data_IF_732420486571
#
_entry.id   IF_732420486571
#
_cell.length_a   1.000
_cell.length_b   1.000
_cell.length_c   1.000
_cell.angle_alpha   90.00
_cell.angle_beta   90.00
_cell.angle_gamma   90.00
#
_symmetry.space_group_name_H-M   'P 1'
#
loop_
_entity.id
_entity.type
_entity.pdbx_description
1 polymer ?
#
# COMPACT_ATOMS: atom_id res chain seq x y z
N UNK A 1 2.69 36.24 53.21
CA UNK A 1 1.18 35.69 52.12
C UNK A 1 2.33 35.95 50.28
N UNK A 2 2.54 34.38 50.19
CA UNK A 2 2.24 33.89 49.21
C UNK A 2 1.95 34.20 47.68
N UNK A 3 2.91 34.10 47.35
CA UNK A 3 3.46 34.68 45.70
C UNK A 3 3.47 33.42 44.75
N UNK A 4 3.06 33.86 43.90
CA UNK A 4 2.84 32.91 42.17
C UNK A 4 2.15 31.76 42.01
N UNK A 5 0.93 32.01 41.55
CA UNK A 5 0.30 31.13 40.44
C UNK A 5 1.08 30.66 39.24
N UNK A 6 1.42 29.25 39.97
CA UNK A 6 1.99 28.53 38.72
C UNK A 6 1.16 27.31 38.41
N UNK A 7 0.20 27.44 37.45
CA UNK A 7 -0.61 26.00 37.54
C UNK A 7 -0.39 26.58 35.68
N UNK A 8 0.56 26.06 35.26
CA UNK A 8 0.77 25.36 33.84
C UNK A 8 1.41 23.79 33.94
N UNK A 9 0.53 23.48 33.54
CA UNK A 9 0.57 21.79 33.82
C UNK A 9 -0.04 21.38 32.32
N UNK A 10 0.76 22.09 30.96
CA UNK A 10 0.41 21.10 29.79
C UNK A 10 0.65 19.42 29.86
N UNK A 11 -0.35 19.19 30.03
CA UNK A 11 -0.57 17.37 30.11
C UNK A 11 -0.86 17.21 28.32
N UNK A 12 0.41 17.35 27.41
CA UNK A 12 0.04 17.23 25.87
C UNK A 12 0.69 15.39 25.78
N UNK A 13 -0.43 14.68 26.19
CA UNK A 13 -0.50 13.35 25.89
C UNK A 13 -0.30 13.11 24.45
N UNK A 14 0.67 12.56 24.47
CA UNK A 14 1.70 12.06 22.81
C UNK A 14 0.76 10.40 22.69
N UNK A 15 -0.82 10.31 22.01
CA UNK A 15 -0.73 8.75 21.88
C UNK A 15 -1.23 9.60 19.58
N UNK A 16 0.23 8.80 19.58
CA UNK A 16 0.34 8.74 18.47
C UNK A 16 1.13 7.69 17.89
N UNK A 17 1.02 5.96 18.77
CA UNK A 17 1.46 4.74 18.67
C UNK A 17 0.89 3.99 17.66
N UNK A 18 -0.49 4.50 16.71
CA UNK A 18 -1.14 3.35 16.34
C UNK A 18 -1.07 3.42 14.22
N UNK A 19 -0.58 4.65 14.02
CA UNK A 19 -0.04 4.48 12.28
C UNK A 19 1.52 3.93 11.77
N UNK A 20 1.94 3.85 12.64
CA UNK A 20 3.77 3.37 11.95
C UNK A 20 3.44 2.17 11.58
N UNK A 21 3.04 1.20 12.19
CA UNK A 21 2.72 -0.58 11.69
C UNK A 21 2.87 -0.63 10.79
N UNK A 22 1.43 -0.05 10.12
CA UNK A 22 0.87 -0.57 9.12
C UNK A 22 1.27 0.22 8.12
N UNK A 23 1.76 1.84 8.42
CA UNK A 23 2.30 2.14 6.91
C UNK A 23 3.82 1.48 7.07
N UNK A 24 4.20 1.26 7.51
CA UNK A 24 5.70 0.37 7.59
C UNK A 24 5.28 -1.33 6.89
N UNK A 25 4.58 -2.18 7.42
CA UNK A 25 4.18 -3.00 6.36
C UNK A 25 4.08 -2.89 4.62
N UNK A 26 2.94 -1.98 4.82
CA UNK A 26 2.96 -1.33 3.23
C UNK A 26 4.25 -0.95 2.94
N UNK A 27 5.17 -0.06 3.24
CA UNK A 27 6.30 0.77 2.51
C UNK A 27 7.54 -0.88 2.92
N UNK A 28 7.43 -2.08 3.18
CA UNK A 28 8.33 -3.00 3.24
C UNK A 28 8.39 -4.00 2.34
N UNK A 29 7.10 -4.40 1.76
CA UNK A 29 6.67 -4.22 0.45
C UNK A 29 6.04 -4.49 -0.77
N UNK A 30 6.25 -2.96 -0.65
CA UNK A 30 6.31 -2.33 -1.83
C UNK A 30 6.77 -2.38 -3.06
N UNK A 31 8.36 -2.63 -3.12
CA UNK A 31 9.31 -2.85 -3.80
C UNK A 31 8.98 -4.21 -4.64
N UNK A 32 8.65 -5.02 -3.68
CA UNK A 32 7.87 -6.56 -4.40
C UNK A 32 7.44 -6.37 -5.07
N UNK A 33 6.44 -5.79 -4.68
CA UNK A 33 4.73 -5.37 -5.43
C UNK A 33 4.70 -4.65 -6.71
N UNK A 34 5.87 -3.96 -6.74
CA UNK A 34 6.16 -2.94 -8.25
C UNK A 34 7.12 -3.77 -9.19
N UNK A 35 7.61 -4.67 -8.47
CA UNK A 35 8.99 -6.05 -9.10
C UNK A 35 7.65 -6.63 -10.09
N UNK A 36 6.88 -7.14 -9.31
CA UNK A 36 6.06 -8.18 -10.06
C UNK A 36 5.02 -7.49 -11.07
N UNK A 37 4.35 -6.49 -10.13
CA UNK A 37 3.61 -5.42 -11.40
C UNK A 37 4.24 -5.30 -12.90
N UNK A 38 5.48 -4.94 -12.75
CA UNK A 38 6.62 -4.66 -13.70
C UNK A 38 7.16 -5.87 -14.98
N UNK A 39 7.41 -7.14 -14.15
CA UNK A 39 7.47 -8.29 -14.65
C UNK A 39 6.07 -8.91 -15.46
N UNK A 40 4.99 -8.68 -15.06
CA UNK A 40 3.97 -8.81 -15.75
C UNK A 40 3.50 -8.04 -17.04
N UNK A 41 3.69 -6.50 -16.75
CA UNK A 41 3.53 -5.80 -17.83
C UNK A 41 4.55 -6.11 -18.80
N UNK A 42 5.71 -5.96 -18.59
CA UNK A 42 6.93 -6.85 -19.90
C UNK A 42 5.88 -7.20 -20.63
N UNK A 43 5.78 -9.07 -20.45
CA UNK A 43 4.91 -9.83 -20.45
C UNK A 43 3.88 -9.37 -21.57
N UNK A 44 2.89 -9.14 -21.06
CA UNK A 44 1.51 -8.51 -21.45
C UNK A 44 2.04 -7.18 -22.72
N UNK A 45 2.68 -6.40 -22.55
CA UNK A 45 2.53 -5.50 -22.87
C UNK A 45 3.79 -5.35 -24.45
N UNK A 46 4.90 -6.56 -24.36
CA UNK A 46 5.55 -6.84 -24.95
C UNK A 46 6.52 -5.46 -24.83
N UNK A 47 7.09 -5.77 -24.04
CA UNK A 47 7.98 -3.78 -24.11
C UNK A 47 8.46 -4.34 -23.22
N UNK A 48 10.01 -4.02 -23.13
CA UNK A 48 11.22 -4.44 -21.85
C UNK A 48 11.27 -3.51 -21.21
N UNK A 49 10.80 -2.06 -21.74
CA UNK A 49 11.33 -0.80 -21.19
C UNK A 49 10.22 -0.05 -20.47
N UNK A 50 9.27 -0.34 -19.16
CA UNK A 50 8.50 -0.08 -18.66
C UNK A 50 8.75 0.31 -17.22
N UNK A 51 7.92 1.10 -16.59
CA UNK A 51 8.41 2.05 -16.23
C UNK A 51 6.88 1.68 -14.98
N UNK A 52 7.04 1.59 -13.95
CA UNK A 52 6.14 1.77 -12.71
C UNK A 52 5.53 2.54 -11.53
N UNK A 53 4.47 2.85 -11.39
CA UNK A 53 3.97 3.96 -10.01
C UNK A 53 2.90 3.30 -9.28
N UNK A 54 2.82 3.56 -7.73
CA UNK A 54 2.41 3.35 -7.08
C UNK A 54 1.46 4.36 -7.00
N UNK A 55 0.00 4.01 -7.46
CA UNK A 55 -1.23 5.25 -7.32
C UNK A 55 -2.18 5.12 -6.16
N UNK A 56 -2.05 3.64 -5.13
CA UNK A 56 -2.62 3.59 -4.00
C UNK A 56 -2.09 2.73 -3.50
N UNK A 57 -2.42 2.39 -2.22
CA UNK A 57 -1.76 1.43 -1.28
C UNK A 57 -2.66 1.06 -0.09
N UNK A 58 -3.23 0.01 0.26
CA UNK A 58 -3.77 -0.19 1.79
C UNK A 58 -3.71 -1.57 2.18
N UNK A 59 -4.11 -1.46 3.56
CA UNK A 59 -4.42 -3.31 3.58
C UNK A 59 -5.56 -3.93 3.61
N UNK A 60 -5.49 -5.22 3.41
CA UNK A 60 -6.75 -5.84 3.14
C UNK A 60 -7.09 -6.94 3.61
N UNK A 61 -7.89 -7.70 4.32
CA UNK A 61 -8.31 -9.11 4.88
C UNK A 61 -8.44 -9.89 4.08
N UNK A 62 -7.63 -11.16 3.97
CA UNK A 62 -7.57 -12.48 2.80
C UNK A 62 -7.95 -13.32 3.66
N UNK A 63 -9.43 -13.59 4.18
CA UNK A 63 -10.03 -14.78 5.16
C UNK A 63 -9.41 -14.30 6.24
N UNK A 64 -8.36 -15.11 7.20
CA UNK A 64 -7.93 -14.34 8.28
C UNK A 64 -6.46 -13.96 8.58
N UNK A 65 -6.20 -13.10 7.24
CA UNK A 65 -4.92 -12.77 7.26
C UNK A 65 -4.91 -11.14 7.07
N UNK A 66 -4.30 -10.34 7.56
CA UNK A 66 -4.21 -8.67 6.71
C UNK A 66 -3.09 -8.72 5.79
N UNK A 67 -3.24 -8.37 4.69
CA UNK A 67 -1.92 -7.92 3.53
C UNK A 67 -1.84 -7.29 3.09
N UNK A 68 -0.74 -6.76 2.75
CA UNK A 68 -0.69 -5.14 1.99
C UNK A 68 -1.28 -5.49 0.36
N UNK A 69 -2.04 -4.71 -0.48
CA UNK A 69 -2.70 -4.25 -1.19
C UNK A 69 -1.92 -3.03 -2.15
N UNK A 70 -1.77 -2.99 -3.64
CA UNK A 70 -1.34 -1.84 -3.87
C UNK A 70 -1.98 -1.74 -5.63
N UNK A 71 -2.81 -0.72 -5.66
CA UNK A 71 -2.69 -0.25 -7.29
C UNK A 71 -1.07 0.16 -8.02
N UNK A 72 -0.53 -0.59 -9.11
CA UNK A 72 0.09 -0.34 -9.78
C UNK A 72 0.21 -0.14 -10.89
N UNK A 73 0.34 1.71 -11.24
CA UNK A 73 0.22 1.89 -13.12
C UNK A 73 1.39 1.83 -13.43
N UNK A 74 1.52 1.14 -14.81
CA UNK A 74 2.24 0.69 -15.62
C UNK A 74 2.48 1.26 -16.56
N UNK A 75 3.69 1.72 -17.10
CA UNK A 75 3.69 2.76 -18.52
C UNK A 75 4.77 2.22 -19.12
N UNK A 76 5.35 1.93 -20.63
CA UNK A 76 5.98 2.07 -21.44
C UNK A 76 5.43 1.47 -23.08
N UNK A 77 6.66 1.80 -23.98
CA UNK A 77 6.10 1.43 -25.32
C UNK A 77 4.24 2.24 -26.02
N UNK A 78 4.00 3.17 -25.14
CA UNK A 78 3.03 3.90 -25.37
C UNK A 78 2.10 3.34 -25.07
N UNK A 79 1.64 2.28 -24.46
CA UNK A 79 0.91 1.60 -23.78
C UNK A 79 0.79 2.09 -21.89
N UNK A 80 -0.23 1.81 -21.59
CA UNK A 80 -0.39 1.89 -19.83
C UNK A 80 -1.17 0.62 -19.35
N UNK A 81 -1.01 0.28 -18.21
CA UNK A 81 -2.21 -0.60 -17.30
C UNK A 81 -2.28 -0.52 -16.13
N UNK A 82 -3.10 -0.55 -15.14
CA UNK A 82 -2.87 -1.10 -14.27
C UNK A 82 -3.51 -1.94 -13.14
N UNK A 83 -2.52 -2.35 -12.53
CA UNK A 83 -2.84 -3.99 -11.73
C UNK A 83 -3.27 -4.17 -10.27
N UNK A 84 -3.83 -4.66 -10.06
CA UNK A 84 -3.91 -4.75 -8.31
C UNK A 84 -2.59 -5.74 -7.60
N UNK A 85 -2.30 -5.47 -7.06
CA UNK A 85 -1.40 -6.41 -6.30
C UNK A 85 -1.28 -6.57 -5.12
N UNK A 86 -1.42 -7.92 -4.74
CA UNK A 86 -1.85 -8.60 -3.37
C UNK A 86 -0.57 -9.30 -3.03
N UNK A 87 0.07 -8.80 -1.90
CA UNK A 87 1.66 -9.75 -1.47
C UNK A 87 1.43 -10.12 -0.12
N UNK A 88 1.72 -11.60 -0.35
CA UNK A 88 1.97 -12.45 1.10
C UNK A 88 3.15 -12.31 1.89
N UNK A 89 3.38 -12.15 2.89
CA UNK A 89 4.79 -11.99 3.48
C UNK A 89 5.67 -13.44 3.48
N UNK A 90 5.07 -14.58 2.80
CA UNK A 90 5.99 -16.39 2.51
C UNK A 90 6.22 -16.45 1.66
N UNK A 91 4.71 -15.95 0.71
CA UNK A 91 4.67 -16.52 -0.89
C UNK A 91 5.10 -15.55 -2.18
N UNK A 92 5.21 -13.86 -1.43
CA UNK A 92 5.12 -12.95 -2.47
C UNK A 92 4.21 -12.58 -3.04
N UNK A 93 3.92 -12.01 -4.40
CA UNK A 93 3.60 -10.88 -4.90
C UNK A 93 2.30 -11.23 -5.55
N UNK A 94 1.26 -11.71 -5.67
CA UNK A 94 0.17 -11.99 -7.07
C UNK A 94 -0.56 -10.96 -7.65
N UNK A 95 -0.51 -10.75 -8.83
CA UNK A 95 -0.96 -9.14 -9.74
C UNK A 95 -1.99 -9.54 -10.32
N UNK A 96 -3.16 -8.94 -10.63
CA UNK A 96 -4.39 -8.60 -11.21
C UNK A 96 -4.68 -7.67 -11.56
N UNK A 97 -5.38 -8.37 -13.11
CA UNK A 97 -6.21 -7.27 -13.74
C UNK A 97 -6.73 -6.60 -13.09
N UNK A 98 -7.00 -5.42 -13.05
CA UNK A 98 -7.42 -4.32 -12.26
C UNK A 98 -9.53 -4.12 -13.38
N UNK A 99 -9.32 -4.70 -14.25
CA UNK A 99 -10.62 -5.03 -14.49
C UNK A 99 -11.67 -5.96 -13.94
N UNK A 100 -10.34 -7.25 -13.40
CA UNK A 100 -11.27 -8.31 -12.82
C UNK A 100 -10.86 -9.05 -11.34
N UNK A 101 -10.39 -7.71 -10.64
CA UNK A 101 -9.90 -7.78 -9.53
C UNK A 101 -11.16 -7.65 -8.69
N UNK A 102 -11.59 -8.79 -7.69
CA UNK A 102 -12.33 -8.75 -6.40
C UNK A 102 -12.70 -7.16 -6.25
N UNK A 103 -13.14 -6.19 -6.24
CA UNK A 103 -13.34 -4.91 -5.41
C UNK A 103 -13.82 -5.29 -4.16
N UNK A 104 -13.10 -5.74 -3.34
CA UNK A 104 -13.84 -5.66 -1.84
C UNK A 104 -14.46 -4.19 -1.73
N UNK A 105 -15.55 -3.81 -1.74
CA UNK A 105 -16.28 -2.80 -1.66
C UNK A 105 -15.43 -2.65 0.11
N UNK A 106 -15.04 -1.53 0.48
CA UNK A 106 -14.90 -0.97 1.55
C UNK A 106 -15.80 -0.62 1.76
N UNK A 107 -16.70 -1.35 2.80
CA UNK A 107 -18.22 -1.01 3.15
C UNK A 107 -17.59 0.51 4.09
N UNK A 108 -17.67 1.60 3.42
CA UNK A 108 -17.44 3.20 3.93
C UNK A 108 -18.54 3.02 5.54
N UNK A 109 -18.17 2.81 6.48
CA UNK A 109 -19.05 2.99 7.88
C UNK A 109 -17.62 3.99 8.58
#
# INVERSE_FOLDING_TARGET
MKTKLLLISTLTSIFMMGCTSTQEFLNENQSMATEAAMNRAKFELSCQTVQTTVLNKKTIDLYRYEVPQYQVGVSGCGKKVVYLVNCNPDSGCMVYDNKNAPISESKSQ
#
